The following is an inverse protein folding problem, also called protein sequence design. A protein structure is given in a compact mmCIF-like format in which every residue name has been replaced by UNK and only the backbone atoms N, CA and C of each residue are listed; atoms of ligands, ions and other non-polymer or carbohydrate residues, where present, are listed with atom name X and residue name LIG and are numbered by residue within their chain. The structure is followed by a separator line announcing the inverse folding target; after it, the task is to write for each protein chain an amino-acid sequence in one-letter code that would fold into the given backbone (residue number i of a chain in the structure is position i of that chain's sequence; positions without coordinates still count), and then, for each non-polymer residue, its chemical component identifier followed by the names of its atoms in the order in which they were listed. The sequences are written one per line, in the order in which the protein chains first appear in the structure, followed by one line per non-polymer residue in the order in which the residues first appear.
data_IF_245275565689
#
_entry.id   IF_245275565689
#
_cell.length_a   1.000
_cell.length_b   1.000
_cell.length_c   1.000
_cell.angle_alpha   90.00
_cell.angle_beta   90.00
_cell.angle_gamma   90.00
#
_symmetry.space_group_name_H-M   'P 1'
#
loop_
_entity.id
_entity.type
_entity.pdbx_description
1 polymer ?
#
# COMPACT_ATOMS: atom_id res chain seq x y z
N UNK A 1 53.38 -45.28 16.26
CA UNK A 1 52.32 -45.48 14.73
C UNK A 1 51.69 -44.07 14.68
N UNK A 2 52.03 -42.78 13.95
CA UNK A 2 51.11 -42.01 13.64
C UNK A 2 50.28 -42.21 12.37
N UNK A 3 49.18 -41.45 12.54
CA UNK A 3 48.45 -40.15 11.64
C UNK A 3 47.93 -41.65 10.33
N UNK A 4 46.99 -41.60 9.95
CA UNK A 4 46.24 -40.93 8.93
C UNK A 4 44.41 -41.40 9.07
N UNK A 5 43.77 -40.57 9.38
CA UNK A 5 43.19 -39.33 8.92
C UNK A 5 41.62 -40.48 8.13
N UNK A 6 40.69 -40.37 8.87
CA UNK A 6 39.26 -40.34 7.70
C UNK A 6 39.75 -39.04 6.64
N UNK A 7 38.91 -39.45 5.74
CA UNK A 7 38.36 -38.46 4.64
C UNK A 7 36.98 -38.60 3.58
N UNK A 8 36.11 -38.71 5.09
CA UNK A 8 34.36 -38.96 4.67
C UNK A 8 35.17 -37.67 3.77
N UNK A 9 34.34 -37.68 2.49
CA UNK A 9 33.70 -36.96 1.30
C UNK A 9 32.77 -36.88 1.57
N UNK A 10 32.46 -35.56 2.53
CA UNK A 10 31.17 -35.23 2.54
C UNK A 10 30.37 -34.20 0.98
N UNK A 11 29.67 -35.45 0.16
CA UNK A 11 29.39 -34.81 -1.00
C UNK A 11 27.53 -33.88 -0.68
N UNK A 12 28.15 -32.96 0.64
CA UNK A 12 26.91 -32.18 0.61
C UNK A 12 27.10 -30.73 -0.15
N UNK A 13 25.78 -30.84 -0.65
CA UNK A 13 24.82 -29.51 -0.99
C UNK A 13 25.97 -28.60 -1.86
N UNK A 14 26.32 -28.60 -2.89
CA UNK A 14 25.97 -27.91 -4.12
C UNK A 14 24.70 -27.30 -4.75
N UNK A 15 24.40 -27.15 -3.68
CA UNK A 15 22.61 -26.48 -4.70
C UNK A 15 22.67 -25.25 -5.07
N UNK A 16 22.92 -24.83 -6.20
CA UNK A 16 23.22 -24.01 -7.02
C UNK A 16 22.35 -23.01 -6.23
N UNK A 17 22.82 -21.36 -6.36
CA UNK A 17 22.36 -20.27 -5.55
C UNK A 17 21.13 -19.75 -6.53
N UNK A 18 20.90 -20.24 -7.35
CA UNK A 18 20.06 -19.74 -8.12
C UNK A 18 18.28 -20.12 -8.56
N UNK A 19 18.38 -21.43 -7.37
CA UNK A 19 16.86 -22.06 -7.58
C UNK A 19 15.79 -21.60 -6.63
N UNK A 20 16.96 -20.00 -5.55
CA UNK A 20 16.16 -19.86 -4.46
C UNK A 20 15.38 -18.31 -4.67
N UNK A 21 15.79 -17.87 -6.02
CA UNK A 21 15.11 -16.60 -6.28
C UNK A 21 13.84 -16.06 -7.08
N UNK A 22 13.65 -17.37 -7.73
CA UNK A 22 12.05 -17.72 -8.79
C UNK A 22 11.19 -17.07 -7.69
N UNK A 23 10.73 -18.10 -6.55
CA UNK A 23 9.66 -17.95 -5.47
C UNK A 23 9.22 -17.02 -5.25
N UNK A 24 8.86 -16.07 -5.68
CA UNK A 24 8.65 -14.23 -5.13
C UNK A 24 8.40 -13.35 -5.49
N UNK A 25 8.00 -13.49 -6.81
CA UNK A 25 7.98 -12.17 -7.79
C UNK A 25 6.36 -12.51 -8.48
N UNK A 26 5.38 -12.72 -8.19
CA UNK A 26 4.18 -13.17 -8.78
C UNK A 26 3.05 -13.07 -7.98
N UNK A 27 2.93 -11.95 -6.64
CA UNK A 27 1.60 -11.78 -5.85
C UNK A 27 2.11 -10.26 -5.59
N UNK A 28 2.08 -9.30 -6.20
CA UNK A 28 0.87 -8.05 -5.95
C UNK A 28 1.35 -7.11 -7.27
N UNK A 29 0.79 -6.38 -7.76
CA UNK A 29 0.27 -5.18 -7.78
C UNK A 29 -1.51 -5.18 -7.93
N UNK A 30 -2.04 -6.18 -8.08
CA UNK A 30 -3.14 -5.85 -8.53
C UNK A 30 -4.37 -5.81 -7.55
N UNK A 31 -3.96 -5.72 -5.80
CA UNK A 31 -4.76 -5.12 -5.09
C UNK A 31 -5.26 -4.02 -4.67
N UNK A 32 -4.07 -2.82 -5.18
CA UNK A 32 -4.01 -2.06 -5.07
C UNK A 32 -5.18 -0.66 -5.29
N UNK A 33 -5.66 -0.83 -6.93
CA UNK A 33 -6.45 -0.15 -7.54
C UNK A 33 -8.25 -0.36 -7.16
N UNK A 34 -8.40 -1.81 -6.87
CA UNK A 34 -9.03 -1.93 -6.17
C UNK A 34 -9.65 -1.70 -4.92
N UNK A 35 -8.80 -1.17 -4.14
CA UNK A 35 -8.96 -0.70 -2.62
C UNK A 35 -9.39 1.11 -2.65
N UNK A 36 -8.51 1.60 -3.59
CA UNK A 36 -8.39 2.74 -4.19
C UNK A 36 -9.81 3.17 -4.81
N UNK A 37 -10.30 2.38 -5.49
CA UNK A 37 -11.89 2.48 -5.89
C UNK A 37 -12.76 2.15 -5.07
N UNK A 38 -12.69 1.32 -4.20
CA UNK A 38 -14.11 0.92 -2.77
C UNK A 38 -13.52 2.13 -2.12
N UNK A 39 -12.72 2.79 -2.10
CA UNK A 39 -12.23 4.20 -1.32
C UNK A 39 -12.99 5.71 -1.87
N UNK A 40 -13.10 5.56 -2.96
CA UNK A 40 -13.96 6.47 -3.86
C UNK A 40 -15.29 6.23 -4.19
N UNK A 41 -16.00 5.00 -4.19
CA UNK A 41 -17.01 4.54 -4.46
C UNK A 41 -18.11 4.67 -2.81
N UNK A 42 -16.73 4.66 -1.73
CA UNK A 42 -17.60 4.86 -0.20
C UNK A 42 -17.47 6.06 -0.27
N UNK A 43 -16.77 7.24 -0.33
CA UNK A 43 -17.31 8.91 -0.42
C UNK A 43 -18.13 9.18 -1.25
N UNK A 44 -18.73 8.81 -2.32
CA UNK A 44 -19.47 8.76 -3.25
C UNK A 44 -20.68 8.46 -2.63
N UNK A 45 -20.58 7.49 -2.00
CA UNK A 45 -22.06 6.60 -1.46
C UNK A 45 -22.55 7.76 0.34
N UNK A 46 -21.33 8.26 0.34
CA UNK A 46 -21.06 9.10 1.52
C UNK A 46 -22.37 10.24 1.55
N UNK A 47 -21.94 10.93 -0.08
CA UNK A 47 -22.25 12.28 -0.23
C UNK A 47 -23.78 12.14 -0.84
N UNK A 48 -24.03 11.11 -1.43
CA UNK A 48 -25.58 10.48 -1.41
C UNK A 48 -26.59 10.70 -0.29
N UNK A 49 -26.11 9.33 0.32
CA UNK A 49 -25.92 10.05 1.81
C UNK A 49 -26.81 11.28 2.47
N UNK A 50 -25.52 11.93 2.49
CA UNK A 50 -25.86 13.31 3.08
C UNK A 50 -27.05 13.81 2.39
N UNK A 51 -26.92 14.00 1.24
CA UNK A 51 -27.75 14.33 0.05
C UNK A 51 -29.23 14.53 0.34
N UNK A 52 -29.42 13.20 0.33
CA UNK A 52 -30.72 12.72 1.07
C UNK A 52 -31.09 13.00 2.60
N UNK A 53 -30.56 13.15 3.68
CA UNK A 53 -30.35 13.31 4.68
C UNK A 53 -31.13 14.76 4.79
N UNK A 54 -30.43 15.76 4.17
CA UNK A 54 -30.43 16.79 3.70
C UNK A 54 -31.50 17.13 3.44
N UNK A 55 -31.66 16.86 2.25
CA UNK A 55 -33.52 16.71 1.81
C UNK A 55 -34.67 16.88 2.76
N UNK A 56 -34.41 15.48 3.29
CA UNK A 56 -35.34 15.01 4.41
C UNK A 56 -35.67 16.09 5.13
N UNK A 57 -34.07 16.27 5.60
CA UNK A 57 -34.25 17.72 7.11
C UNK A 57 -34.83 19.03 6.36
N UNK A 58 -34.74 19.18 5.13
CA UNK A 58 -35.50 20.86 4.48
C UNK A 58 -37.26 20.41 4.81
N UNK A 59 -37.75 18.94 4.32
CA UNK A 59 -39.04 18.54 3.88
C UNK A 59 -39.41 18.31 5.23
N UNK A 60 -38.45 18.39 6.48
CA UNK A 60 -38.94 18.42 7.98
C UNK A 60 -40.11 18.85 8.24
N UNK A 61 -41.81 18.53 7.99
CA UNK A 61 -42.89 19.19 8.70
C UNK A 61 -43.07 18.24 10.58
N UNK A 62 -43.29 16.98 10.14
CA UNK A 62 -43.57 16.67 11.25
C UNK A 62 -43.05 15.31 11.89
N UNK A 63 -41.87 15.14 11.01
CA UNK A 63 -41.14 13.79 11.57
C UNK A 63 -40.11 13.65 13.02
N UNK A 64 -40.08 12.71 13.61
CA UNK A 64 -38.66 12.28 14.41
C UNK A 64 -37.50 13.15 14.18
N UNK A 65 -37.09 13.90 15.25
CA UNK A 65 -35.91 14.35 14.92
C UNK A 65 -34.62 13.72 14.48
N UNK A 66 -34.84 12.42 15.26
CA UNK A 66 -33.89 11.56 15.24
C UNK A 66 -33.48 10.66 13.36
N UNK A 67 -34.42 10.46 12.68
CA UNK A 67 -35.14 9.94 11.40
C UNK A 67 -33.50 10.92 10.65
N UNK A 68 -33.77 12.13 10.38
CA UNK A 68 -32.77 12.97 10.00
C UNK A 68 -31.56 13.25 10.58
N UNK A 69 -30.87 13.02 11.72
CA UNK A 69 -29.50 13.48 11.74
C UNK A 69 -28.99 11.83 11.73
N UNK A 70 -29.88 10.85 12.06
CA UNK A 70 -28.93 9.08 11.63
C UNK A 70 -28.58 9.55 10.12
N UNK A 71 -28.77 9.49 8.89
CA UNK A 71 -28.27 9.53 7.73
C UNK A 71 -27.50 10.80 7.60
N UNK A 72 -27.42 11.53 8.47
CA UNK A 72 -26.45 12.82 8.09
C UNK A 72 -25.30 12.42 9.28
N UNK A 73 -25.30 11.79 10.27
CA UNK A 73 -24.20 11.27 11.02
C UNK A 73 -23.60 10.03 10.24
N UNK A 74 -24.34 9.15 9.79
CA UNK A 74 -24.03 7.95 8.54
C UNK A 74 -23.03 8.50 7.23
N UNK A 75 -23.15 9.15 7.17
CA UNK A 75 -22.95 9.87 5.75
C UNK A 75 -21.19 10.54 6.08
N UNK A 76 -21.73 11.33 6.96
CA UNK A 76 -20.10 11.66 7.75
C UNK A 76 -18.98 10.64 7.58
N UNK A 77 -19.53 9.84 8.43
CA UNK A 77 -18.57 8.32 8.59
C UNK A 77 -18.19 7.99 7.77
N UNK A 78 -19.37 7.83 6.63
CA UNK A 78 -18.98 6.95 5.17
C UNK A 78 -17.85 7.83 4.57
N UNK A 79 -17.79 9.19 5.04
CA UNK A 79 -16.98 10.19 4.17
C UNK A 79 -15.42 9.79 4.23
N UNK A 80 -15.86 9.97 6.18
CA UNK A 80 -14.33 10.56 6.90
C UNK A 80 -13.51 8.78 6.62
N UNK A 81 -14.19 7.45 6.38
CA UNK A 81 -13.54 6.10 6.13
C UNK A 81 -12.86 6.00 4.77
N UNK A 82 -14.28 6.99 3.64
CA UNK A 82 -13.64 6.50 2.67
C UNK A 82 -12.77 7.44 2.27
N UNK A 83 -12.64 8.71 2.73
CA UNK A 83 -11.19 9.83 2.42
C UNK A 83 -9.56 8.96 2.78
N UNK A 84 -9.90 8.53 4.38
CA UNK A 84 -8.96 7.89 5.07
C UNK A 84 -8.12 6.73 3.92
N UNK A 85 -9.04 5.65 3.45
CA UNK A 85 -8.56 4.73 2.88
C UNK A 85 -7.77 5.45 1.52
N UNK A 86 -8.59 6.05 0.64
CA UNK A 86 -8.22 6.77 -0.93
C UNK A 86 -6.49 7.33 0.00
N UNK A 87 -6.62 8.43 1.13
CA UNK A 87 -5.22 9.01 1.72
C UNK A 87 -4.22 7.90 1.67
N UNK A 88 -4.41 6.97 2.22
CA UNK A 88 -3.73 6.12 2.99
C UNK A 88 -3.11 5.09 1.74
N UNK A 89 -3.59 4.95 0.58
CA UNK A 89 -3.21 4.40 -0.57
C UNK A 89 -2.78 5.41 -1.59
N UNK A 90 -2.81 6.46 -1.46
CA UNK A 90 -2.33 7.78 -2.25
C UNK A 90 -0.65 8.05 -1.77
N UNK A 91 -0.47 8.31 -0.67
CA UNK A 91 0.56 8.63 0.41
C UNK A 91 1.43 7.32 -0.16
N UNK A 92 1.20 6.03 0.32
CA UNK A 92 1.69 5.08 -0.07
C UNK A 92 2.58 4.98 -1.30
N UNK A 93 1.63 5.38 -2.32
CA UNK A 93 2.57 5.36 -3.79
C UNK A 93 3.34 6.61 -3.76
N UNK A 94 2.81 7.56 -3.16
CA UNK A 94 3.75 8.96 -3.18
C UNK A 94 5.39 8.68 -2.51
N UNK A 95 5.14 8.09 -1.24
CA UNK A 95 6.36 7.96 -0.15
C UNK A 95 7.44 6.74 -0.88
N UNK A 96 6.24 5.12 -1.94
CA UNK A 96 7.96 5.07 -2.69
C UNK A 96 7.96 5.30 -4.31
N UNK A 97 7.79 6.15 -4.65
CA UNK A 97 7.67 7.42 -5.79
C UNK A 97 9.30 8.08 -5.12
N UNK A 98 9.29 8.18 -4.25
CA UNK A 98 9.92 9.70 -2.98
C UNK A 98 11.45 8.92 -2.54
N UNK A 99 10.65 7.76 -2.21
CA UNK A 99 11.74 6.49 -1.71
C UNK A 99 12.91 6.17 -3.19
N UNK A 100 12.62 5.45 -4.19
CA UNK A 100 12.87 5.22 -5.28
C UNK A 100 13.91 6.42 -6.01
N UNK A 101 13.45 7.84 -5.87
CA UNK A 101 14.02 8.63 -6.55
C UNK A 101 15.30 9.57 -5.46
N UNK A 102 15.00 9.12 -4.25
CA UNK A 102 16.42 9.29 -3.06
C UNK A 102 17.37 8.28 -3.40
N UNK A 103 16.75 6.75 -3.27
CA UNK A 103 18.04 5.76 -3.72
C UNK A 103 18.60 5.93 -5.32
N UNK A 104 18.03 6.74 -6.04
CA UNK A 104 18.68 6.19 -7.36
C UNK A 104 19.58 7.79 -7.21
N UNK A 105 19.20 8.64 -6.78
CA UNK A 105 19.91 10.01 -6.42
C UNK A 105 21.21 9.63 -5.10
N UNK A 106 21.14 8.71 -4.92
CA UNK A 106 22.31 8.29 -3.87
C UNK A 106 23.24 6.89 -4.18
N UNK A 107 22.77 6.61 -5.54
CA UNK A 107 23.36 5.49 -6.13
C UNK A 107 24.14 6.48 -7.13
N UNK A 108 23.37 7.10 -8.47
CA UNK A 108 24.30 7.85 -9.02
C UNK A 108 25.49 9.29 -8.42
N UNK A 109 25.65 9.51 -7.06
CA UNK A 109 26.08 9.91 -6.42
C UNK A 109 27.61 8.91 -6.07
N UNK A 110 27.05 7.44 -5.57
CA UNK A 110 27.89 6.62 -5.52
C UNK A 110 28.97 6.16 -6.29
N UNK A 111 27.66 6.36 -7.84
CA UNK A 111 28.77 6.10 -9.00
C UNK A 111 30.02 7.21 -9.38
N UNK A 112 29.08 8.18 -9.49
CA UNK A 112 30.01 9.27 -9.65
C UNK A 112 31.52 9.14 -8.59
N UNK A 113 31.42 8.90 -7.88
CA UNK A 113 33.20 9.19 -6.49
C UNK A 113 33.89 7.52 -7.44
N UNK A 114 33.32 6.48 -7.24
CA UNK A 114 34.01 5.33 -8.27
C UNK A 114 34.85 5.20 -9.34
N UNK A 115 33.99 6.37 -10.09
CA UNK A 115 34.57 6.77 -11.23
C UNK A 115 35.85 7.77 -11.13
N UNK A 116 35.74 8.55 -10.19
CA UNK A 116 37.02 9.48 -9.87
C UNK A 116 38.04 8.49 -9.25
N UNK A 117 38.04 7.72 -8.43
CA UNK A 117 39.17 6.77 -8.11
C UNK A 117 40.16 6.06 -8.61
N UNK A 118 39.27 5.84 -10.24
CA UNK A 118 39.58 4.96 -11.10
C UNK A 118 40.39 5.97 -12.29
N UNK A 119 40.76 7.12 -12.25
CA UNK A 119 41.48 8.49 -12.90
C UNK A 119 42.61 8.60 -11.74
#
# INVERSE_FOLDING_TARGET
MESNENFSVDEDSAKSPEEKLEVKNEEKPKKKTVDVLKGIILVGIGLVVLILGFFLYKKRSEGPKIVFILPIVIGIVLLITGSAIISFNVTMEKLRKAAEEKAVAELKKAAADKTLEVK
#
